data_IF_768034927346
#
_entry.id   IF_768034927346
#
_cell.length_a   1.000
_cell.length_b   1.000
_cell.length_c   1.000
_cell.angle_alpha   90.00
_cell.angle_beta   90.00
_cell.angle_gamma   90.00
#
_symmetry.space_group_name_H-M   'P 1'
#
loop_
_entity.id
_entity.type
_entity.pdbx_description
1 polymer ?
#
# COMPACT_ATOMS: atom_id res chain seq x y z
N UNK A 1 -3.50 17.10 -15.29
CA UNK A 1 -2.64 17.10 -14.53
C UNK A 1 -2.79 16.06 -13.38
N UNK A 2 -1.48 15.44 -12.47
CA UNK A 2 -1.29 14.42 -11.56
C UNK A 2 -2.42 14.92 -9.94
N UNK A 3 -2.53 14.40 -9.65
CA UNK A 3 -3.61 15.06 -8.28
C UNK A 3 -3.03 14.47 -6.78
N UNK A 4 -1.80 13.56 -7.46
CA UNK A 4 -1.03 13.00 -6.14
C UNK A 4 0.24 12.25 -6.47
N UNK A 5 1.04 12.21 -5.62
CA UNK A 5 2.48 11.16 -5.47
C UNK A 5 2.23 10.33 -4.57
N UNK A 6 3.15 9.28 -4.46
CA UNK A 6 3.88 8.19 -4.28
C UNK A 6 5.30 8.00 -3.60
N UNK A 7 5.73 8.79 -2.42
CA UNK A 7 6.52 8.87 -1.58
C UNK A 7 7.11 8.07 -1.03
N UNK A 8 8.73 7.87 -1.00
CA UNK A 8 9.09 7.02 0.23
C UNK A 8 10.54 6.94 0.05
N UNK A 9 11.28 7.74 1.43
CA UNK A 9 12.71 7.64 1.64
C UNK A 9 13.12 6.75 2.95
N UNK A 10 14.08 5.75 2.68
CA UNK A 10 14.86 5.22 4.50
C UNK A 10 16.37 5.31 4.76
N UNK A 11 16.55 6.02 5.97
CA UNK A 11 18.23 5.60 6.50
C UNK A 11 18.43 4.15 6.56
N UNK A 12 20.03 4.02 6.68
CA UNK A 12 20.74 2.85 6.60
C UNK A 12 20.11 1.79 7.77
N UNK A 13 19.82 2.81 8.40
CA UNK A 13 18.78 2.13 9.89
C UNK A 13 17.33 1.58 9.86
N UNK A 14 16.88 1.88 8.69
CA UNK A 14 15.57 1.63 8.26
C UNK A 14 14.42 2.54 8.89
N UNK A 15 14.94 3.11 10.02
CA UNK A 15 14.26 4.77 9.82
C UNK A 15 13.61 5.69 8.60
N UNK A 16 12.73 6.04 8.34
CA UNK A 16 11.89 7.19 7.89
C UNK A 16 13.22 8.08 7.60
N UNK A 17 13.20 8.52 6.51
CA UNK A 17 14.71 9.63 6.25
C UNK A 17 13.56 10.88 5.78
N UNK A 18 13.47 11.91 7.12
CA UNK A 18 12.51 12.84 7.50
C UNK A 18 13.09 14.38 6.27
N UNK A 19 14.51 14.10 6.03
CA UNK A 19 14.95 15.23 5.32
C UNK A 19 14.72 15.07 3.91
N UNK A 20 15.01 14.18 3.45
CA UNK A 20 14.65 13.87 1.85
C UNK A 20 13.23 13.68 2.22
N UNK A 21 12.40 12.85 3.32
CA UNK A 21 11.05 13.12 2.82
C UNK A 21 10.55 14.54 2.92
N UNK A 22 10.62 15.06 3.86
CA UNK A 22 10.53 16.89 3.14
C UNK A 22 11.06 17.61 2.26
N UNK A 23 12.10 17.30 1.73
CA UNK A 23 12.75 17.48 0.51
C UNK A 23 11.56 17.18 -0.95
N UNK A 24 11.48 15.89 -0.88
CA UNK A 24 10.30 15.59 -1.49
C UNK A 24 8.62 15.93 -1.38
N UNK A 25 8.20 15.98 -0.95
CA UNK A 25 7.19 17.02 0.14
C UNK A 25 7.04 18.18 -0.61
N UNK A 26 8.15 18.93 -0.13
CA UNK A 26 8.37 20.53 -1.18
C UNK A 26 8.59 20.39 -2.79
N UNK A 27 8.67 19.46 -3.72
CA UNK A 27 8.20 19.33 -4.58
C UNK A 27 7.30 18.96 -5.60
N UNK A 28 6.40 18.18 -4.41
CA UNK A 28 4.96 17.76 -4.44
C UNK A 28 3.70 18.74 -4.27
N UNK A 29 4.39 20.01 -4.35
CA UNK A 29 3.57 21.02 -4.66
C UNK A 29 1.89 20.74 -4.73
N UNK A 30 1.26 20.92 -3.05
CA UNK A 30 -0.25 20.99 -3.84
C UNK A 30 -0.75 19.60 -4.55
N UNK A 31 0.02 18.76 -4.28
CA UNK A 31 -0.76 17.28 -4.46
C UNK A 31 -1.10 16.11 -3.47
N UNK A 32 -1.53 15.43 -3.42
CA UNK A 32 -2.01 14.34 -2.27
C UNK A 32 -0.87 13.37 -2.07
N UNK A 33 -0.46 13.38 -0.83
CA UNK A 33 0.92 12.61 -0.36
C UNK A 33 0.65 11.32 0.26
N UNK A 34 1.10 9.97 -0.70
CA UNK A 34 0.71 8.74 0.09
C UNK A 34 2.14 8.51 0.62
N UNK A 35 2.57 7.94 1.29
CA UNK A 35 3.85 7.31 2.21
C UNK A 35 3.97 5.81 1.28
N UNK A 36 4.68 5.35 0.90
CA UNK A 36 4.70 3.92 0.29
C UNK A 36 5.47 2.82 1.34
N UNK A 37 5.23 1.79 0.89
CA UNK A 37 5.88 0.58 1.62
C UNK A 37 6.90 0.56 2.24
N UNK A 38 7.82 1.73 2.46
CA UNK A 38 9.57 1.90 3.08
C UNK A 38 8.90 1.58 4.29
N UNK A 39 7.57 2.36 4.80
CA UNK A 39 7.14 2.03 6.42
C UNK A 39 6.83 0.90 6.66
N UNK A 40 6.67 -0.16 6.09
CA UNK A 40 7.00 -1.75 6.70
C UNK A 40 8.27 -2.22 6.90
N UNK A 41 9.30 -1.24 6.26
CA UNK A 41 10.41 -2.06 6.99
C UNK A 41 11.01 -1.04 8.11
N UNK A 42 10.05 -0.38 8.63
CA UNK A 42 10.60 0.61 9.75
C UNK A 42 11.01 -0.70 11.44
N UNK A 43 11.76 -0.15 12.14
CA UNK A 43 11.94 -0.72 13.49
C UNK A 43 10.53 -0.86 13.86
N UNK A 44 10.57 0.49 14.10
CA UNK A 44 8.94 1.01 14.68
C UNK A 44 8.17 1.82 14.25
N UNK A 45 7.00 0.98 13.92
CA UNK A 45 6.02 1.79 13.53
C UNK A 45 4.60 2.77 13.45
N UNK A 46 4.85 2.73 15.02
CA UNK A 46 4.35 3.89 15.84
C UNK A 46 5.26 5.18 15.97
N UNK A 47 6.19 5.50 15.94
CA UNK A 47 7.01 6.25 15.82
C UNK A 47 7.28 6.49 14.55
N UNK A 48 6.92 5.72 13.21
CA UNK A 48 7.15 5.87 11.97
C UNK A 48 6.08 7.09 11.42
N UNK A 49 4.80 6.62 11.97
CA UNK A 49 2.92 6.94 12.00
C UNK A 49 3.17 7.96 12.00
N UNK A 50 3.89 8.71 13.50
CA UNK A 50 3.59 10.19 14.02
C UNK A 50 4.40 11.10 12.95
N UNK A 51 5.85 10.46 12.65
CA UNK A 51 6.55 11.04 11.55
C UNK A 51 6.05 11.52 10.28
N UNK A 52 4.98 10.30 9.82
CA UNK A 52 4.55 10.49 8.81
C UNK A 52 3.56 11.84 8.87
N UNK A 53 2.58 11.83 9.99
CA UNK A 53 1.70 12.52 10.21
C UNK A 53 2.45 14.14 10.41
N UNK A 54 3.62 14.09 11.06
CA UNK A 54 4.17 15.39 11.27
C UNK A 54 4.80 16.01 9.85
N UNK A 55 4.89 14.79 8.91
CA UNK A 55 5.01 15.37 7.38
C UNK A 55 4.16 15.66 6.79
N UNK A 56 3.34 15.40 7.12
CA UNK A 56 1.96 15.79 6.09
C UNK A 56 1.39 14.93 5.25
N UNK A 57 1.72 13.56 5.63
CA UNK A 57 1.02 12.53 4.76
C UNK A 57 -0.28 12.73 4.66
N UNK A 58 -0.87 12.04 3.52
CA UNK A 58 -2.76 11.75 3.61
C UNK A 58 -2.98 10.44 4.11
N UNK A 59 -1.46 9.75 3.61
CA UNK A 59 -1.98 8.14 3.68
C UNK A 59 -0.94 7.82 3.69
N UNK A 60 -1.02 5.94 3.96
CA UNK A 60 0.33 4.89 4.66
C UNK A 60 -0.09 3.91 3.68
N UNK A 61 0.42 3.69 2.70
CA UNK A 61 0.11 2.49 2.23
C UNK A 61 0.92 1.01 2.93
N UNK A 62 0.75 0.21 3.42
CA UNK A 62 1.12 -0.58 4.79
C UNK A 62 0.24 -1.85 4.41
N UNK A 63 1.35 -3.21 4.72
CA UNK A 63 0.76 -4.45 4.78
C UNK A 63 1.24 -4.68 6.43
N UNK A 64 1.19 -3.82 7.46
CA UNK A 64 1.22 -3.85 8.75
C UNK A 64 2.91 -4.22 8.91
N UNK A 65 3.57 -4.60 8.07
CA UNK A 65 4.83 -5.37 8.41
C UNK A 65 5.09 -6.55 7.93
N UNK A 66 4.08 -7.00 7.74
CA UNK A 66 4.17 -8.25 7.16
C UNK A 66 3.98 -8.55 5.35
N UNK A 67 4.45 -9.89 4.96
CA UNK A 67 4.45 -10.21 3.44
C UNK A 67 3.54 -9.54 2.82
N UNK A 68 1.73 -10.04 3.72
CA UNK A 68 0.70 -9.25 3.34
C UNK A 68 -0.13 -9.06 4.44
N UNK A 69 -1.49 -7.98 3.72
CA UNK A 69 -1.94 -6.92 4.97
C UNK A 69 -2.79 -7.91 5.67
N UNK A 70 -3.38 -9.20 5.14
CA UNK A 70 -4.06 -9.73 5.81
C UNK A 70 -3.38 -10.97 6.84
N UNK A 71 -2.27 -11.18 6.66
CA UNK A 71 -1.57 -11.43 8.16
C UNK A 71 -1.23 -10.93 9.01
N UNK A 72 -1.75 -9.57 9.30
CA UNK A 72 -1.30 -8.40 10.40
C UNK A 72 -2.43 -7.31 10.56
N UNK A 73 -3.66 -8.23 10.51
CA UNK A 73 -4.71 -7.57 10.72
C UNK A 73 -4.77 -6.92 11.92
N UNK A 74 -3.89 -7.14 13.59
CA UNK A 74 -3.74 -7.20 14.52
C UNK A 74 -2.62 -5.78 15.12
N UNK A 75 -1.81 -5.64 13.83
CA UNK A 75 -1.28 -4.09 13.28
C UNK A 75 -1.83 -3.48 13.13
N UNK A 76 -2.72 -4.23 11.62
CA UNK A 76 -3.31 -2.49 11.07
C UNK A 76 -4.51 -1.61 11.85
N UNK A 77 -5.21 -2.94 12.83
CA UNK A 77 -5.49 -2.77 13.86
C UNK A 77 -5.57 -1.24 14.91
N UNK A 78 -4.33 -1.91 15.24
CA UNK A 78 -3.39 -0.85 16.12
C UNK A 78 -2.54 0.42 15.29
N UNK A 79 -2.46 0.71 14.18
CA UNK A 79 -1.99 1.61 13.19
C UNK A 79 -3.27 2.37 13.12
N UNK A 80 -4.53 1.84 12.69
CA UNK A 80 -5.50 2.59 12.49
C UNK A 80 -6.00 3.47 13.87
N UNK A 81 -5.91 2.98 14.52
CA UNK A 81 -6.67 3.50 15.93
C UNK A 81 -5.73 4.51 16.57
N UNK A 82 -4.18 3.92 16.31
CA UNK A 82 -3.21 5.02 16.57
C UNK A 82 -3.47 6.49 15.38
N UNK A 83 -3.70 6.11 14.42
CA UNK A 83 -3.54 7.26 13.51
C UNK A 83 -4.88 7.95 13.37
N UNK A 84 -6.32 7.80 14.07
CA UNK A 84 -7.25 8.45 14.33
C UNK A 84 -7.95 9.03 12.66
N UNK A 85 -8.30 10.20 13.33
CA UNK A 85 -8.67 10.81 11.68
C UNK A 85 -7.42 11.56 11.09
N UNK A 86 -5.73 11.65 11.84
CA UNK A 86 -4.86 12.65 11.10
C UNK A 86 -4.20 12.18 10.00
N UNK A 87 -4.85 10.96 9.80
CA UNK A 87 -3.95 9.98 8.27
C UNK A 87 -4.57 8.63 8.13
N UNK A 88 -4.67 8.60 6.94
CA UNK A 88 -5.52 6.95 6.54
C UNK A 88 -4.48 5.94 6.29
N UNK A 89 -4.81 5.15 7.41
CA UNK A 89 -3.79 3.83 6.86
C UNK A 89 -4.67 2.47 5.85
N UNK A 90 -3.90 2.97 4.70
CA UNK A 90 -4.70 1.74 3.17
C UNK A 90 -3.81 0.66 3.53
N UNK A 91 -4.41 -0.69 3.63
CA UNK A 91 -3.88 -1.46 3.46
C UNK A 91 -3.69 -1.92 2.13
N UNK A 92 -2.23 -2.87 1.91
CA UNK A 92 -1.96 -3.41 0.36
C UNK A 92 -1.19 -4.15 0.50
N UNK A 93 -0.87 -4.77 -0.39
CA UNK A 93 0.02 -6.88 -0.40
C UNK A 93 -1.12 -7.44 0.42
N UNK A 94 -1.87 -8.32 -1.22
CA UNK A 94 -2.44 -9.20 -0.88
C UNK A 94 -3.50 -9.31 -0.48
N UNK A 95 -4.78 -7.95 -0.73
CA UNK A 95 -5.82 -7.90 -1.05
C UNK A 95 -6.20 -8.18 -1.89
N UNK A 96 -7.22 -9.25 -1.92
CA UNK A 96 -8.43 -10.01 -2.98
C UNK A 96 -9.79 -9.86 -1.98
N UNK A 97 -11.39 -10.26 -3.43
CA UNK A 97 -12.58 -10.19 -2.47
C UNK A 97 -12.47 -12.04 -1.45
N UNK A 98 -11.30 -12.71 -1.77
CA UNK A 98 -10.45 -13.86 -0.97
C UNK A 98 -10.48 -13.11 0.27
N UNK A 99 -9.62 -12.24 0.79
CA UNK A 99 -8.77 -12.11 1.71
C UNK A 99 -9.20 -11.09 2.72
N UNK A 100 -10.25 -10.28 1.91
CA UNK A 100 -10.65 -9.22 2.33
C UNK A 100 -11.11 -9.39 3.65
N UNK A 101 -12.14 -10.38 4.05
CA UNK A 101 -12.99 -11.26 5.03
C UNK A 101 -11.92 -10.96 6.70
N UNK A 102 -10.59 -11.08 6.35
CA UNK A 102 -9.80 -10.90 7.33
C UNK A 102 -9.63 -9.38 8.07
N UNK A 103 -9.96 -8.46 6.93
CA UNK A 103 -9.31 -7.07 7.81
C UNK A 103 -11.06 -6.70 7.71
N UNK A 104 -12.48 -7.11 7.37
CA UNK A 104 -13.60 -6.42 7.40
C UNK A 104 -13.81 -6.04 9.19
N UNK A 105 -13.37 -6.24 9.78
CA UNK A 105 -13.28 -6.08 11.17
C UNK A 105 -12.69 -4.77 11.69
N UNK A 106 -12.08 -4.34 10.57
CA UNK A 106 -11.13 -3.20 10.40
C UNK A 106 -12.05 -1.83 10.11
N UNK A 107 -11.82 -0.81 10.32
CA UNK A 107 -12.71 0.81 9.87
C UNK A 107 -12.01 1.13 8.76
N UNK A 108 -11.83 0.26 8.00
CA UNK A 108 -11.12 0.60 6.47
C UNK A 108 -11.77 1.70 5.89
N UNK A 109 -10.79 2.82 5.47
CA UNK A 109 -11.55 3.76 4.57
C UNK A 109 -10.62 3.81 3.21
N UNK A 110 -9.71 3.00 2.65
CA UNK A 110 -9.27 2.88 1.49
C UNK A 110 -8.25 1.48 1.95
N UNK A 111 -8.21 0.69 0.85
CA UNK A 111 -7.42 -0.16 0.28
C UNK A 111 -6.79 -0.06 -0.89
N UNK A 112 -5.17 -1.31 -1.11
CA UNK A 112 -4.67 -1.32 -2.09
C UNK A 112 -4.61 -2.80 -2.68
N UNK A 113 -5.23 -2.92 -4.12
CA UNK A 113 -5.31 -4.03 -4.32
C UNK A 113 -4.50 -3.65 -6.34
N UNK A 114 -4.00 -4.74 -6.38
CA UNK A 114 -3.75 -5.16 -7.85
C UNK A 114 -4.75 -5.77 -8.91
N UNK A 115 -5.26 -6.86 -8.14
CA UNK A 115 -6.50 -7.26 -8.67
C UNK A 115 -6.18 -7.78 -9.78
N UNK A 116 -5.10 -8.56 -9.49
CA UNK A 116 -3.84 -9.12 -11.36
C UNK A 116 -4.03 -10.63 -11.02
N UNK A 117 -4.16 -11.30 -12.40
CA UNK A 117 -4.23 -12.52 -12.53
C UNK A 117 -2.78 -12.54 -13.70
N UNK A 118 -2.53 -14.01 -13.75
CA UNK A 118 -1.83 -14.47 -14.63
C UNK A 118 -2.07 -15.06 -15.78
N UNK A 119 -1.13 -14.25 -16.89
CA UNK A 119 -1.45 -14.40 -18.46
C UNK A 119 -0.41 -15.28 -18.87
N UNK A 120 -0.62 -16.13 -19.55
CA UNK A 120 0.73 -16.61 -20.35
C UNK A 120 1.35 -15.88 -21.22
N UNK A 121 2.32 -15.92 -21.90
CA UNK A 121 2.99 -15.46 -22.45
C UNK A 121 3.35 -16.36 -23.84
N UNK A 122 2.46 -15.95 -24.69
CA UNK A 122 2.87 -16.93 -26.11
C UNK A 122 3.47 -16.25 -27.17
N UNK A 123 4.26 -15.30 -26.79
CA UNK A 123 5.47 -14.71 -28.37
C UNK A 123 6.54 -15.34 -28.57
N UNK A 124 6.82 -15.06 -29.55
CA UNK A 124 8.61 -15.55 -29.23
C UNK A 124 9.45 -15.30 -28.66
N UNK A 125 9.04 -13.96 -27.65
CA UNK A 125 10.32 -13.60 -27.17
C UNK A 125 10.09 -14.62 -25.90
N UNK A 126 8.94 -14.98 -25.52
CA UNK A 126 8.69 -16.38 -24.20
C UNK A 126 9.49 -17.56 -24.86
N UNK A 127 8.72 -17.80 -25.91
CA UNK A 127 9.28 -19.24 -26.51
C UNK A 127 10.86 -19.42 -26.57
N UNK A 128 11.94 -17.85 -26.75
CA UNK A 128 13.05 -17.95 -26.67
C UNK A 128 13.75 -18.00 -25.55
N UNK A 129 12.71 -17.88 -24.89
CA UNK A 129 13.56 -17.72 -22.88
C UNK A 129 13.90 -16.33 -22.74
N UNK A 130 13.66 -15.48 -24.08
CA UNK A 130 14.15 -13.70 -23.47
C UNK A 130 13.22 -13.12 -22.24
N UNK A 131 12.26 -13.55 -21.62
CA UNK A 131 11.29 -12.85 -20.94
C UNK A 131 10.37 -14.19 -20.25
N UNK A 132 9.96 -13.74 -19.30
CA UNK A 132 9.09 -14.86 -18.35
C UNK A 132 7.51 -15.17 -19.21
N UNK A 133 7.73 -16.76 -18.93
CA UNK A 133 6.30 -16.91 -19.10
C UNK A 133 5.41 -16.50 -19.30
N UNK A 134 4.58 -16.22 -17.81
CA UNK A 134 3.50 -15.38 -17.38
C UNK A 134 3.90 -14.04 -17.53
N UNK A 135 2.94 -12.64 -17.50
CA UNK A 135 2.41 -11.66 -17.27
C UNK A 135 1.61 -11.44 -16.36
N UNK A 136 1.74 -10.44 -15.31
CA UNK A 136 0.38 -10.54 -14.23
C UNK A 136 -0.39 -9.20 -15.34
N UNK A 137 -1.86 -9.40 -15.46
CA UNK A 137 -2.72 -8.42 -16.06
C UNK A 137 -3.78 -8.05 -15.01
N UNK A 138 -4.34 -6.88 -14.63
CA UNK A 138 -5.38 -6.48 -13.97
C UNK A 138 -6.39 -7.17 -14.63
N UNK A 139 -7.36 -7.52 -14.08
CA UNK A 139 -8.30 -8.43 -14.32
C UNK A 139 -9.74 -7.50 -13.65
N UNK A 140 -10.70 -7.15 -14.88
CA UNK A 140 -11.96 -6.21 -14.31
C UNK A 140 -13.10 -7.65 -13.35
N UNK A 141 -13.13 -8.69 -13.22
CA UNK A 141 -14.00 -9.49 -12.89
C UNK A 141 -13.27 -9.47 -11.43
N UNK A 142 -12.19 -9.67 -10.77
CA UNK A 142 -11.58 -9.67 -9.97
C UNK A 142 -11.74 -8.01 -9.41
N UNK A 143 -11.26 -6.88 -9.72
CA UNK A 143 -12.01 -5.58 -9.65
C UNK A 143 -13.54 -5.43 -9.06
N UNK A 144 -14.33 -5.67 -9.88
CA UNK A 144 -15.71 -5.88 -9.64
C UNK A 144 -15.92 -6.38 -8.32
N UNK A 145 -15.50 -7.84 -8.47
CA UNK A 145 -15.48 -8.36 -7.21
C UNK A 145 -15.14 -8.03 -6.03
N UNK A 146 -14.05 -7.55 -5.95
CA UNK A 146 -13.49 -6.98 -4.74
C UNK A 146 -14.38 -5.53 -4.23
N UNK A 147 -14.61 -4.05 -5.47
CA UNK A 147 -15.64 -3.45 -4.96
C UNK A 147 -17.02 -4.10 -4.35
N UNK A 148 -17.63 -4.87 -4.99
CA UNK A 148 -18.62 -5.59 -4.17
C UNK A 148 -18.63 -6.37 -3.16
N UNK A 149 -17.23 -6.28 -2.65
CA UNK A 149 -17.30 -7.18 -1.22
C UNK A 149 -16.68 -5.91 -0.21
N UNK A 150 -16.24 -4.93 -0.83
CA UNK A 150 -15.96 -3.39 0.15
C UNK A 150 -17.13 -2.55 0.37
N UNK A 151 -18.51 -3.03 -0.71
CA UNK A 151 -19.34 -1.81 -0.58
C UNK A 151 -20.28 -2.80 0.32
N UNK A 152 -20.00 -4.09 0.93
CA UNK A 152 -21.03 -4.93 2.47
C UNK A 152 -19.71 -4.28 3.55
N UNK A 153 -18.90 -3.94 3.47
CA UNK A 153 -18.25 -3.86 4.99
C UNK A 153 -18.96 -2.76 5.92
#
# INVERSE_FOLDING_TARGET
>A
GMTGVVLGASRPDGRLDEWMLSALIAEAEGMDITLHRCFDLTPDKAAALETAIDLGFSRILTSGGATRAPDAAETLATLIAQAGPRITIMPGAGISPATLPALAHLPLREVHASCSMAQPVTDAVAAMGFGPPERRITDETTVRALCAALARL
#
